data_IF_981019854465
#
_entry.id   IF_981019854465
#
_cell.length_a   1.000
_cell.length_b   1.000
_cell.length_c   1.000
_cell.angle_alpha   90.00
_cell.angle_beta   90.00
_cell.angle_gamma   90.00
#
_symmetry.space_group_name_H-M   'P 1'
#
loop_
_entity.id
_entity.type
_entity.pdbx_description
1 polymer ?
#
# COMPACT_ATOMS: atom_id res chain seq x y z
N UNK A 1 -0.67 6.12 -5.44
CA UNK A 1 -1.04 4.45 -5.98
C UNK A 1 -0.12 3.50 -6.15
N UNK A 2 1.64 3.39 -6.17
CA UNK A 2 2.65 2.61 -6.03
C UNK A 2 2.63 2.14 -4.49
N UNK A 3 2.06 2.10 -3.29
CA UNK A 3 2.44 1.81 -2.62
C UNK A 3 1.30 0.73 -2.43
N UNK A 4 0.08 1.21 -2.89
CA UNK A 4 -1.27 0.14 -3.05
C UNK A 4 -0.74 -1.18 -3.91
N UNK A 5 -0.38 -0.90 -5.36
CA UNK A 5 -0.19 -1.90 -6.21
C UNK A 5 1.30 -2.84 -5.18
N UNK A 6 2.00 -2.27 -5.05
CA UNK A 6 3.18 -3.09 -4.74
C UNK A 6 2.86 -3.82 -3.72
N UNK A 7 2.22 -3.26 -2.00
CA UNK A 7 1.29 -4.25 -1.45
C UNK A 7 0.60 -5.71 -2.11
N UNK A 8 0.06 -4.97 -3.01
CA UNK A 8 -1.24 -5.88 -3.46
C UNK A 8 -0.48 -7.37 -4.25
N UNK A 9 0.80 -6.68 -5.00
CA UNK A 9 1.63 -7.73 -6.07
C UNK A 9 3.17 -8.43 -5.01
N UNK A 10 3.21 -8.04 -3.55
CA UNK A 10 3.85 -8.80 -3.23
C UNK A 10 3.47 -9.77 -1.98
N UNK A 11 2.85 -9.07 -1.39
CA UNK A 11 2.08 -9.71 -0.17
C UNK A 11 0.80 -10.14 -0.38
N UNK A 12 0.04 -10.07 -1.71
CA UNK A 12 -1.42 -10.73 -1.80
C UNK A 12 -2.26 -9.70 -0.93
N UNK A 13 -2.05 -8.68 -0.31
CA UNK A 13 -2.85 -7.73 0.43
C UNK A 13 -3.29 -6.72 0.07
N UNK A 14 -4.73 -6.50 -0.54
CA UNK A 14 -5.42 -5.32 -1.10
C UNK A 14 -5.45 -4.45 0.52
N UNK A 15 -5.12 -3.05 0.77
CA UNK A 15 -5.03 -2.54 1.32
C UNK A 15 -5.87 -1.29 1.35
N UNK A 16 -6.22 -0.48 2.11
CA UNK A 16 -7.26 0.58 2.36
C UNK A 16 -6.54 1.51 1.48
N UNK A 17 -6.86 2.52 0.54
CA UNK A 17 -6.55 3.54 0.05
C UNK A 17 -5.55 4.40 1.36
N UNK A 18 -6.36 4.32 2.21
CA UNK A 18 -5.79 5.19 3.49
C UNK A 18 -4.73 4.66 3.88
N UNK A 19 -4.30 3.34 4.54
CA UNK A 19 -3.95 2.23 4.70
C UNK A 19 -2.25 2.34 3.41
N UNK A 20 -2.91 2.42 2.04
CA UNK A 20 -1.69 2.80 1.28
C UNK A 20 -0.74 3.86 1.52
N UNK A 21 -0.97 5.09 1.85
CA UNK A 21 -0.40 6.42 2.32
C UNK A 21 0.55 6.20 3.60
N UNK A 22 0.26 5.31 4.29
CA UNK A 22 1.19 4.80 5.88
C UNK A 22 2.69 4.04 4.98
N UNK A 23 2.23 3.03 4.02
CA UNK A 23 2.78 2.43 3.22
C UNK A 23 3.82 3.52 2.60
N UNK A 24 3.67 4.00 2.03
CA UNK A 24 4.43 4.74 1.19
C UNK A 24 5.18 5.56 2.00
N UNK A 25 4.96 6.62 3.45
CA UNK A 25 5.39 7.03 3.99
C UNK A 25 6.85 6.02 4.97
N UNK A 26 6.26 4.76 5.02
CA UNK A 26 6.77 3.75 5.56
C UNK A 26 8.18 3.14 4.70
N UNK A 27 7.95 3.41 3.26
CA UNK A 27 9.31 3.18 2.49
C UNK A 27 10.29 4.06 2.22
N UNK A 28 10.06 5.56 2.48
CA UNK A 28 10.85 6.76 2.50
C UNK A 28 11.63 6.44 3.58
N UNK A 29 10.93 6.81 4.99
CA UNK A 29 11.51 6.34 6.26
C UNK A 29 12.07 4.93 6.56
N UNK A 30 11.72 4.12 5.76
CA UNK A 30 13.07 2.64 5.92
C UNK A 30 14.06 2.99 4.97
N UNK A 31 14.15 3.93 4.48
CA UNK A 31 15.36 4.00 3.19
C UNK A 31 16.20 4.76 4.27
N UNK A 32 15.51 5.54 4.42
CA UNK A 32 16.41 6.95 5.91
C UNK A 32 17.09 5.86 6.75
N UNK A 33 16.18 5.03 7.46
CA UNK A 33 16.96 4.11 8.83
C UNK A 33 17.71 3.13 8.46
N UNK A 34 17.97 2.67 7.21
CA UNK A 34 18.32 1.43 6.56
C UNK A 34 18.10 0.08 7.12
N UNK A 35 18.62 -0.76 6.56
CA UNK A 35 18.11 -2.11 6.06
C UNK A 35 17.93 -2.66 7.31
N UNK A 36 18.41 -2.32 8.85
CA UNK A 36 18.42 -3.31 10.09
C UNK A 36 17.08 -2.38 10.66
N UNK A 37 16.43 -1.68 10.25
CA UNK A 37 15.11 -0.72 10.87
C UNK A 37 14.31 -1.72 10.93
N UNK A 38 13.64 -2.06 12.19
CA UNK A 38 12.45 -2.49 12.19
C UNK A 38 10.91 -1.21 12.36
N UNK A 39 9.93 -1.16 11.57
CA UNK A 39 9.40 -0.49 11.22
C UNK A 39 7.92 -1.18 11.58
N UNK A 40 6.76 -0.59 12.43
CA UNK A 40 5.23 -1.19 12.55
C UNK A 40 4.89 -0.01 11.55
N UNK A 41 3.86 -0.67 10.92
CA UNK A 41 2.84 0.14 10.08
C UNK A 41 1.45 -0.38 10.60
N UNK A 42 0.81 0.36 10.88
CA UNK A 42 -1.20 -0.24 10.96
C UNK A 42 -2.03 -0.09 9.56
N UNK A 43 -2.12 -1.38 9.25
CA UNK A 43 -2.63 -1.61 8.44
C UNK A 43 -4.49 -1.46 8.90
N UNK A 44 -4.89 -0.10 8.55
CA UNK A 44 -5.93 0.80 8.84
C UNK A 44 -7.07 0.34 8.59
N UNK A 45 -7.01 -0.77 7.40
CA UNK A 45 -8.03 -1.26 6.36
C UNK A 45 -7.87 -2.11 5.32
N UNK A 46 -8.79 -2.71 4.96
CA UNK A 46 -8.78 -3.26 3.56
C UNK A 46 -9.57 -2.89 2.49
N UNK A 47 -9.26 -3.29 1.31
CA UNK A 47 -9.16 -2.36 0.28
C UNK A 47 -10.86 -2.68 -0.62
N UNK A 48 -11.16 -3.16 0.04
CA UNK A 48 -12.66 -3.78 -0.94
C UNK A 48 -13.64 -2.86 -1.02
N UNK A 49 -13.79 -1.51 -0.73
CA UNK A 49 -14.32 -0.30 -0.50
C UNK A 49 -13.70 0.61 -2.46
N UNK A 50 -12.35 -0.11 -2.01
CA UNK A 50 -10.93 1.18 -3.09
C UNK A 50 -10.99 0.21 -4.28
N UNK A 51 -11.90 -0.96 -4.53
CA UNK A 51 -11.42 -1.67 -5.81
C UNK A 51 -11.68 -1.10 -6.84
N UNK A 52 -13.23 -0.42 -7.08
CA UNK A 52 -13.72 0.33 -7.99
C UNK A 52 -12.38 1.81 -8.59
N UNK A 53 -11.88 1.82 -7.71
CA UNK A 53 -11.23 3.23 -7.53
C UNK A 53 -9.97 3.13 -8.02
N UNK A 54 -9.60 2.00 -7.57
CA UNK A 54 -7.84 1.56 -8.03
C UNK A 54 -8.16 0.74 -9.46
N UNK A 55 -8.78 0.26 -9.88
CA UNK A 55 -9.55 -0.60 -11.43
C UNK A 55 -9.33 0.75 -12.17
N UNK A 56 -10.55 1.61 -11.94
CA UNK A 56 -9.96 3.04 -12.31
C UNK A 56 -8.71 3.49 -12.92
N UNK A 57 -8.04 4.00 -11.80
CA UNK A 57 -6.59 4.25 -11.83
C UNK A 57 -5.33 3.64 -11.98
N UNK A 58 -5.83 2.29 -12.61
CA UNK A 58 -4.92 1.46 -12.88
C UNK A 58 -5.17 0.90 -14.19
N UNK A 59 -6.28 1.03 -14.83
CA UNK A 59 -6.83 0.88 -16.16
C UNK A 59 -7.15 -0.80 -16.13
N UNK A 60 -7.76 -1.42 -15.37
CA UNK A 60 -8.02 -2.30 -15.22
C UNK A 60 -9.68 -2.41 -15.63
N UNK A 61 -10.08 -3.30 -16.33
CA UNK A 61 -11.62 -3.50 -16.43
C UNK A 61 -12.20 -4.55 -15.16
N UNK A 62 -13.45 -3.82 -14.69
CA UNK A 62 -14.31 -4.82 -13.54
C UNK A 62 -15.21 -5.55 -14.61
#
# INVERSE_FOLDING_TARGET
>A
MEAFALLCRTEGIIPAIETAHALAGAMQVGKELGPNATLLINLSGRGDKDVATAAAYFGIEL
#
